data_IF_425402318006
#
_entry.id   IF_425402318006
#
_cell.length_a   1.000
_cell.length_b   1.000
_cell.length_c   1.000
_cell.angle_alpha   90.00
_cell.angle_beta   90.00
_cell.angle_gamma   90.00
#
_symmetry.space_group_name_H-M   'P 1'
#
loop_
_entity.id
_entity.type
_entity.pdbx_description
1 polymer ?
#
# COMPACT_ATOMS: atom_id res chain seq x y z
N UNK A 1 -50.93 23.48 3.97
CA UNK A 1 -50.37 21.96 4.51
C UNK A 1 -49.48 21.27 3.63
N UNK A 2 -50.06 21.06 1.85
CA UNK A 2 -49.37 21.05 0.92
C UNK A 2 -47.40 21.44 1.34
N UNK A 3 -47.42 22.71 1.11
CA UNK A 3 -45.78 24.08 0.64
C UNK A 3 -45.29 23.21 2.21
N UNK A 4 -45.41 23.02 2.97
CA UNK A 4 -44.56 22.38 4.14
C UNK A 4 -44.23 21.13 4.43
N UNK A 5 -45.28 20.30 3.64
CA UNK A 5 -44.60 19.07 3.34
C UNK A 5 -43.69 18.49 2.27
N UNK A 6 -43.63 19.54 1.65
CA UNK A 6 -42.85 19.52 0.30
C UNK A 6 -41.63 20.00 0.96
N UNK A 7 -41.15 20.81 1.59
CA UNK A 7 -40.25 21.60 2.06
C UNK A 7 -39.56 20.50 2.91
N UNK A 8 -40.67 19.70 3.73
CA UNK A 8 -40.09 18.60 4.62
C UNK A 8 -39.49 17.38 3.54
N UNK A 9 -40.16 16.91 2.49
CA UNK A 9 -39.55 16.22 1.48
C UNK A 9 -38.34 16.70 1.45
N UNK A 10 -38.08 17.42 0.78
CA UNK A 10 -36.86 18.38 0.11
C UNK A 10 -35.76 17.99 0.96
N UNK A 11 -35.92 18.52 2.63
CA UNK A 11 -35.48 18.78 3.49
C UNK A 11 -34.81 16.95 3.83
N UNK A 12 -35.53 15.85 3.86
CA UNK A 12 -35.42 14.18 3.83
C UNK A 12 -34.55 13.90 3.22
N UNK A 13 -34.79 14.43 1.68
CA UNK A 13 -33.69 14.36 0.64
C UNK A 13 -32.77 14.78 0.63
N UNK A 14 -32.10 16.00 1.05
CA UNK A 14 -31.12 16.37 1.38
C UNK A 14 -30.33 15.84 2.47
N UNK A 15 -30.96 15.32 3.05
CA UNK A 15 -30.03 14.37 4.69
C UNK A 15 -29.79 12.99 4.18
N UNK A 16 -30.54 12.90 3.27
CA UNK A 16 -30.39 11.38 2.51
C UNK A 16 -29.08 11.36 1.94
N UNK A 17 -29.00 12.03 0.72
CA UNK A 17 -28.06 12.62 0.20
C UNK A 17 -26.45 13.04 0.82
N UNK A 18 -26.61 14.16 2.23
CA UNK A 18 -25.35 13.89 3.31
C UNK A 18 -25.40 12.61 3.81
N UNK A 19 -26.16 11.87 4.24
CA UNK A 19 -25.86 10.84 4.98
C UNK A 19 -24.92 9.99 3.53
N UNK A 20 -25.30 10.03 2.74
CA UNK A 20 -24.24 9.02 1.71
C UNK A 20 -23.02 9.59 1.33
N UNK A 21 -22.93 10.53 1.52
CA UNK A 21 -22.15 11.47 1.42
C UNK A 21 -20.87 11.38 2.61
N UNK A 22 -21.44 11.54 3.72
CA UNK A 22 -20.55 10.65 4.87
C UNK A 22 -20.35 9.42 5.03
N UNK A 23 -21.42 8.65 4.55
CA UNK A 23 -20.73 7.21 4.51
C UNK A 23 -19.79 6.69 3.59
N UNK A 24 -19.51 7.37 2.45
CA UNK A 24 -18.31 7.43 1.12
C UNK A 24 -17.02 8.35 2.22
N UNK A 25 -17.12 9.37 3.18
CA UNK A 25 -15.75 9.28 3.64
C UNK A 25 -15.00 8.86 4.73
N UNK A 26 -16.13 8.41 5.51
CA UNK A 26 -16.22 7.00 6.60
C UNK A 26 -15.71 6.21 6.12
N UNK A 27 -15.64 5.44 4.80
CA UNK A 27 -15.14 4.49 3.70
C UNK A 27 -13.67 4.85 3.72
N UNK A 28 -13.37 5.99 2.91
CA UNK A 28 -12.05 6.95 2.63
C UNK A 28 -11.19 6.54 3.73
N UNK A 29 -11.76 6.95 5.58
CA UNK A 29 -11.15 7.06 6.12
C UNK A 29 -10.41 6.10 6.60
N UNK A 30 -11.70 4.86 6.69
CA UNK A 30 -11.05 3.96 7.06
C UNK A 30 -10.06 3.29 6.28
N UNK A 31 -9.76 3.21 5.22
CA UNK A 31 -9.14 2.32 4.10
C UNK A 31 -7.75 3.44 5.05
N UNK A 32 -7.73 4.83 4.67
CA UNK A 32 -6.38 5.71 5.26
C UNK A 32 -6.09 5.09 6.89
N UNK A 33 -6.66 4.98 7.56
CA UNK A 33 -6.31 4.51 8.76
C UNK A 33 -5.80 2.59 8.90
N UNK A 34 -6.12 2.20 7.94
CA UNK A 34 -5.79 0.42 7.57
C UNK A 34 -3.99 0.80 6.91
N UNK A 35 -3.71 1.38 5.85
CA UNK A 35 -2.89 2.40 5.86
C UNK A 35 -1.85 2.96 6.43
N UNK A 36 -1.94 3.74 7.36
CA UNK A 36 -1.59 3.84 8.35
C UNK A 36 -0.18 3.26 9.15
N UNK A 37 -1.84 2.21 9.56
CA UNK A 37 -1.37 0.89 10.48
C UNK A 37 -0.28 -0.19 9.65
N UNK A 38 -0.88 -0.39 9.00
CA UNK A 38 0.03 -1.15 7.96
C UNK A 38 1.85 -0.39 7.66
N UNK A 39 1.93 1.13 7.28
CA UNK A 39 3.31 1.47 7.58
C UNK A 39 3.41 1.57 8.35
N UNK A 40 2.98 1.75 9.92
CA UNK A 40 3.25 1.50 11.43
C UNK A 40 4.32 0.12 11.54
N UNK A 41 3.23 -1.03 10.94
CA UNK A 41 4.04 -2.43 11.13
C UNK A 41 4.90 -2.30 10.30
N UNK A 42 5.26 -1.92 9.00
CA UNK A 42 6.05 -2.12 8.02
C UNK A 42 7.54 -1.53 8.84
N UNK A 43 7.75 -0.84 10.02
CA UNK A 43 8.85 -0.24 10.19
C UNK A 43 9.60 -1.15 10.98
N UNK A 44 9.19 -2.24 11.62
CA UNK A 44 10.05 -3.37 12.16
C UNK A 44 10.76 -4.10 10.95
N UNK A 45 9.72 -3.99 10.11
CA UNK A 45 9.89 -5.17 8.79
C UNK A 45 11.09 -4.61 7.79
N UNK A 46 11.55 -3.05 7.78
CA UNK A 46 12.36 -2.40 7.03
C UNK A 46 13.41 -1.90 7.67
N UNK A 47 13.56 -2.27 8.96
CA UNK A 47 14.36 -2.79 9.95
C UNK A 47 15.31 -3.70 10.00
N UNK A 48 15.00 -4.56 9.94
CA UNK A 48 15.18 -6.02 9.48
C UNK A 48 15.77 -6.15 8.74
N UNK A 49 15.13 -5.52 7.33
CA UNK A 49 15.95 -5.85 6.00
C UNK A 49 16.87 -4.98 5.50
N UNK A 50 16.84 -3.81 6.31
CA UNK A 50 18.14 -2.98 6.33
C UNK A 50 19.70 -3.29 7.15
N UNK A 51 19.17 -4.24 8.07
CA UNK A 51 20.27 -4.36 9.04
C UNK A 51 21.29 -5.70 8.71
N UNK A 52 20.85 -6.08 7.52
CA UNK A 52 21.98 -7.01 7.15
C UNK A 52 22.34 -6.69 5.75
N UNK A 53 23.56 -6.93 5.17
CA UNK A 53 24.63 -7.04 4.05
C UNK A 53 24.73 -8.73 3.18
N UNK A 54 24.30 -9.28 4.02
CA UNK A 54 24.47 -11.02 3.41
C UNK A 54 23.33 -11.26 2.71
N UNK A 55 23.68 -12.03 1.39
CA UNK A 55 22.77 -11.83 -0.15
C UNK A 55 21.66 -13.25 0.81
N UNK A 56 22.09 -14.14 1.54
CA UNK A 56 21.28 -15.31 2.16
C UNK A 56 20.45 -14.52 3.01
N UNK A 57 20.13 -12.94 3.60
CA UNK A 57 19.39 -12.74 4.23
C UNK A 57 17.44 -12.87 3.98
N UNK A 58 17.11 -13.55 4.95
CA UNK A 58 15.40 -13.43 4.39
C UNK A 58 15.10 -11.99 4.84
N UNK A 59 14.67 -11.68 3.71
CA UNK A 59 13.70 -10.17 3.75
C UNK A 59 12.06 -10.14 4.63
N UNK A 60 12.03 -9.64 5.20
CA UNK A 60 10.68 -9.48 5.97
C UNK A 60 9.49 -8.84 4.86
N UNK A 61 8.66 -9.64 4.51
CA UNK A 61 7.59 -8.74 3.62
C UNK A 61 7.40 -7.84 3.96
N UNK A 62 6.36 -7.16 2.96
CA UNK A 62 5.53 -5.55 4.03
C UNK A 62 4.23 -5.32 3.79
N UNK A 63 3.62 -4.97 4.88
CA UNK A 63 2.10 -4.97 4.48
C UNK A 63 2.07 -3.30 3.44
N UNK A 64 0.74 -4.11 2.74
CA UNK A 64 0.68 -2.75 1.80
C UNK A 64 -0.19 -1.50 2.26
N UNK A 65 0.39 -0.73 2.01
CA UNK A 65 0.01 0.81 2.50
C UNK A 65 -0.92 1.76 1.73
N UNK A 66 -1.22 1.43 0.26
CA UNK A 66 -2.27 1.95 -0.18
C UNK A 66 -2.63 0.74 -1.05
N UNK A 67 -3.59 1.42 -1.81
CA UNK A 67 -4.36 0.44 -2.84
C UNK A 67 -5.48 -0.79 -2.44
N UNK A 68 -5.74 -1.88 -3.88
CA UNK A 68 -7.01 -2.52 -2.93
C UNK A 68 -6.27 -3.63 -2.02
N UNK A 69 -4.74 -3.86 -1.62
CA UNK A 69 -4.47 -4.73 -0.90
C UNK A 69 -4.27 -3.99 0.10
N UNK A 70 -4.44 -3.03 0.90
CA UNK A 70 -4.05 -2.26 1.95
C UNK A 70 -4.29 -3.19 2.99
N UNK A 71 -2.95 -3.13 4.33
CA UNK A 71 -3.17 -3.70 5.22
C UNK A 71 -2.98 -5.11 5.20
N UNK A 72 -2.64 -5.93 3.84
CA UNK A 72 -2.45 -7.57 3.92
C UNK A 72 -0.86 -7.31 3.36
N UNK A 73 -0.38 -8.15 3.34
CA UNK A 73 0.84 -9.10 3.25
C UNK A 73 0.75 -10.18 1.77
N UNK A 74 1.71 -9.55 1.02
CA UNK A 74 1.55 -10.53 -0.29
C UNK A 74 2.15 -11.80 -0.07
N UNK A 75 0.92 -12.74 -0.48
CA UNK A 75 0.51 -14.01 -0.81
C UNK A 75 1.40 -14.68 -2.27
N UNK A 76 1.39 -16.08 -2.27
CA UNK A 76 1.44 -16.29 -3.88
C UNK A 76 0.14 -16.49 -4.17
N UNK A 77 0.25 -15.59 -5.47
CA UNK A 77 1.27 -16.04 -6.43
C UNK A 77 2.59 -14.87 -6.48
N UNK A 78 2.09 -13.92 -6.21
CA UNK A 78 2.92 -12.45 -5.84
C UNK A 78 4.31 -12.73 -4.75
N UNK A 79 5.48 -13.07 -5.41
CA UNK A 79 6.17 -13.36 -4.20
C UNK A 79 7.12 -12.42 -4.02
N UNK A 80 6.75 -11.79 -3.00
CA UNK A 80 8.12 -10.60 -2.06
C UNK A 80 9.33 -11.70 -2.02
N UNK A 81 10.15 -10.80 -2.95
CA UNK A 81 11.71 -11.67 -2.38
C UNK A 81 11.97 -12.43 -1.24
N UNK A 82 12.38 -13.39 -1.33
CA UNK A 82 12.48 -14.37 0.03
C UNK A 82 14.11 -13.78 0.62
N UNK A 83 14.54 -13.64 -0.20
CA UNK A 83 16.12 -12.99 0.25
C UNK A 83 16.87 -11.77 -0.20
N UNK A 84 17.86 -11.31 0.29
CA UNK A 84 18.06 -9.68 -0.40
C UNK A 84 18.69 -10.40 -2.11
N UNK A 85 19.54 -11.37 -2.06
CA UNK A 85 19.84 -12.03 -3.36
C UNK A 85 18.90 -11.74 -4.53
N UNK A 86 17.83 -12.86 -4.04
CA UNK A 86 16.50 -12.87 -4.75
C UNK A 86 16.08 -11.38 -5.12
N UNK A 87 15.83 -10.36 -4.49
CA UNK A 87 15.44 -9.30 -4.45
C UNK A 87 16.03 -8.31 -5.52
N UNK A 88 17.86 -8.42 -5.64
CA UNK A 88 18.50 -8.11 -6.31
C UNK A 88 18.46 -8.93 -7.89
N UNK A 89 17.52 -9.75 -8.63
CA UNK A 89 17.19 -10.71 -9.25
C UNK A 89 15.72 -10.57 -9.96
N UNK A 90 14.92 -9.88 -8.81
CA UNK A 90 13.77 -9.15 -9.36
C UNK A 90 13.31 -8.91 -11.06
N UNK A 91 12.85 -9.62 -12.32
CA UNK A 91 12.68 -9.08 -13.26
C UNK A 91 11.38 -7.88 -13.54
N UNK A 92 11.05 -7.56 -14.83
CA UNK A 92 10.23 -6.55 -15.22
C UNK A 92 8.40 -6.88 -14.97
N UNK A 93 8.27 -8.43 -14.63
CA UNK A 93 7.17 -8.81 -14.64
C UNK A 93 6.95 -8.93 -13.14
N UNK A 94 8.47 -9.08 -11.95
CA UNK A 94 7.94 -9.22 -10.89
C UNK A 94 7.61 -8.09 -10.26
N UNK A 95 8.15 -7.27 -10.85
CA UNK A 95 7.82 -5.50 -10.20
C UNK A 95 6.53 -5.15 -10.56
N UNK A 96 6.34 -5.54 -11.78
CA UNK A 96 5.14 -5.32 -11.97
C UNK A 96 3.75 -5.53 -10.98
N UNK A 97 3.95 -7.16 -10.72
CA UNK A 97 3.37 -7.63 -9.77
C UNK A 97 3.07 -7.21 -8.54
N UNK A 98 3.98 -6.59 -8.26
CA UNK A 98 4.50 -6.11 -6.69
C UNK A 98 4.02 -4.73 -6.31
N UNK A 99 3.94 -3.80 -7.76
CA UNK A 99 3.47 -2.40 -7.94
C UNK A 99 1.80 -2.56 -7.58
N UNK A 100 1.44 -3.48 -8.85
CA UNK A 100 -0.25 -3.86 -8.53
C UNK A 100 -0.72 -4.24 -6.90
N UNK A 101 0.48 -5.30 -6.55
CA UNK A 101 -0.12 -5.60 -5.26
C UNK A 101 0.04 -4.32 -3.95
N UNK A 102 1.16 -4.03 -3.99
CA UNK A 102 1.33 -2.79 -3.35
C UNK A 102 0.83 -1.29 -3.44
N UNK A 103 0.15 -1.30 -4.74
CA UNK A 103 -0.86 0.00 -5.36
C UNK A 103 0.12 1.14 -5.78
N UNK A 104 1.28 0.59 -5.64
CA UNK A 104 2.55 2.54 -5.95
C UNK A 104 3.43 2.16 -6.68
N UNK A 105 3.50 3.37 -7.35
CA UNK A 105 4.86 2.95 -8.71
C UNK A 105 5.74 2.72 -8.09
N UNK A 106 6.98 1.81 -8.99
CA UNK A 106 8.60 1.77 -8.90
C UNK A 106 8.69 2.75 -9.75
N UNK A 107 8.40 4.11 -9.82
CA UNK A 107 9.26 5.08 -10.97
C UNK A 107 10.75 4.28 -11.76
N UNK A 108 10.84 4.76 -12.45
CA UNK A 108 11.90 4.52 -13.47
C UNK A 108 12.22 4.33 -15.16
N UNK A 109 12.89 4.40 -15.54
CA UNK A 109 12.86 4.39 -17.36
C UNK A 109 13.94 3.10 -17.49
N UNK A 110 14.17 2.03 -16.72
CA UNK A 110 15.49 1.15 -16.50
C UNK A 110 14.31 0.48 -15.68
N UNK A 111 14.85 -1.27 -15.71
CA UNK A 111 14.39 -2.03 -14.57
C UNK A 111 15.12 -1.77 -13.48
N UNK A 112 16.37 -1.48 -13.83
CA UNK A 112 17.82 -1.22 -12.52
C UNK A 112 17.20 0.15 -11.24
N UNK A 113 16.66 1.29 -12.12
CA UNK A 113 15.62 2.12 -11.40
C UNK A 113 14.68 2.24 -10.75
N UNK A 114 14.00 0.84 -11.45
CA UNK A 114 12.57 0.48 -10.67
C UNK A 114 12.44 -0.50 -9.63
N UNK A 115 13.65 -1.26 -9.55
CA UNK A 115 14.47 -2.40 -8.87
C UNK A 115 15.07 -1.57 -7.26
N UNK A 116 15.88 -0.28 -7.88
CA UNK A 116 16.45 0.62 -6.32
C UNK A 116 15.22 1.13 -5.97
N UNK A 117 14.26 1.65 -6.36
CA UNK A 117 12.80 2.09 -5.78
C UNK A 117 12.36 1.14 -5.05
N UNK A 118 12.10 0.15 -5.63
CA UNK A 118 11.37 -0.90 -4.62
C UNK A 118 12.66 -1.66 -3.66
N UNK A 119 13.71 -1.69 -3.56
CA UNK A 119 15.14 -1.72 -2.85
C UNK A 119 14.72 -0.84 -1.27
N UNK A 120 15.05 0.65 -1.94
CA UNK A 120 14.99 1.70 -1.08
C UNK A 120 13.16 1.54 -0.23
N UNK A 121 11.72 0.82 -0.63
CA UNK A 121 10.85 0.95 -0.05
C UNK A 121 10.72 -0.38 0.82
N UNK A 122 11.73 -1.33 0.28
CA UNK A 122 11.55 -2.52 1.69
C UNK A 122 12.44 -2.28 2.86
N UNK A 123 13.24 -1.14 2.84
CA UNK A 123 14.42 -0.74 3.76
C UNK A 123 15.72 -1.63 3.58
N UNK A 124 15.50 -2.21 2.53
CA UNK A 124 16.99 -3.13 2.50
C UNK A 124 18.10 -2.27 1.73
N UNK A 125 19.56 -2.32 2.04
CA UNK A 125 20.50 -1.60 1.65
C UNK A 125 20.44 -0.25 2.34
N UNK A 126 19.60 0.51 3.18
CA UNK A 126 19.38 1.54 3.23
C UNK A 126 20.47 2.32 4.48
N UNK A 127 21.84 1.76 4.37
CA UNK A 127 22.78 2.03 5.08
C UNK A 127 24.15 2.43 4.16
N UNK A 128 23.52 2.12 2.72
CA UNK A 128 25.10 2.43 1.90
C UNK A 128 25.51 3.90 1.95
N UNK A 129 26.77 4.33 2.35
CA UNK A 129 27.40 5.39 2.38
C UNK A 129 27.60 5.75 0.62
#
# INVERSE_FOLDING_TARGET
MAAKVDQLAAKVDQLAADMDWVKAKMGEMETMMAGIKAGQDNVVHRNINGNSRMLDHKLQPLKAEEGEHVGKYPNQPDPFPETLWALMRLDAANLDALQQFYGREFKGTTLEARRDVFVAFTGALSSRP
#
